data_IF_202679878788
#
_entry.id   IF_202679878788
#
_cell.length_a   1.000
_cell.length_b   1.000
_cell.length_c   1.000
_cell.angle_alpha   90.00
_cell.angle_beta   90.00
_cell.angle_gamma   90.00
#
_symmetry.space_group_name_H-M   'P 1'
#
loop_
_entity.id
_entity.type
_entity.pdbx_description
1 polymer ?
#
# COMPACT_ATOMS: atom_id res chain seq x y z
N UNK A 1 -58.46 62.02 -37.01
CA UNK A 1 -59.06 61.30 -35.92
C UNK A 1 -58.31 59.96 -36.12
N UNK A 2 -57.51 60.04 -34.98
CA UNK A 2 -57.67 59.19 -33.82
C UNK A 2 -57.26 58.03 -34.40
N UNK A 3 -55.80 57.43 -33.99
CA UNK A 3 -55.78 56.14 -32.90
C UNK A 3 -54.27 56.00 -32.66
N UNK A 4 -53.53 56.38 -32.50
CA UNK A 4 -52.22 55.52 -31.76
C UNK A 4 -52.37 54.86 -30.59
N UNK A 5 -51.60 53.33 -30.97
CA UNK A 5 -51.96 52.66 -29.83
C UNK A 5 -50.34 52.89 -29.19
N UNK A 6 -49.98 53.36 -28.32
CA UNK A 6 -49.33 52.97 -27.46
C UNK A 6 -49.41 51.60 -26.78
N UNK A 7 -48.31 50.86 -26.79
CA UNK A 7 -47.32 49.75 -26.50
C UNK A 7 -46.48 50.48 -25.77
N UNK A 8 -46.77 50.42 -24.39
CA UNK A 8 -45.88 50.24 -23.06
C UNK A 8 -45.01 49.14 -22.91
N UNK A 9 -43.85 49.66 -23.72
CA UNK A 9 -42.98 48.18 -22.76
C UNK A 9 -42.31 48.38 -21.56
N UNK A 10 -43.27 47.55 -20.83
CA UNK A 10 -43.11 46.94 -19.50
C UNK A 10 -41.60 46.20 -19.78
N UNK A 11 -39.91 46.98 -19.20
CA UNK A 11 -38.80 45.88 -18.97
C UNK A 11 -39.01 45.68 -17.90
N UNK A 12 -39.51 43.84 -18.15
CA UNK A 12 -39.35 42.88 -16.61
C UNK A 12 -38.35 43.05 -16.44
N UNK A 13 -37.37 44.05 -15.78
CA UNK A 13 -35.88 43.29 -15.21
C UNK A 13 -36.10 41.95 -14.34
N UNK A 14 -35.87 41.17 -14.88
CA UNK A 14 -35.87 39.72 -14.36
C UNK A 14 -34.27 39.85 -13.98
N UNK A 15 -34.49 40.18 -12.45
CA UNK A 15 -33.20 40.12 -11.41
C UNK A 15 -33.35 38.86 -11.20
N UNK A 16 -32.53 37.82 -12.11
CA UNK A 16 -32.19 36.32 -11.77
C UNK A 16 -31.07 36.68 -10.52
N UNK A 17 -31.92 36.56 -9.38
CA UNK A 17 -31.70 35.87 -7.98
C UNK A 17 -30.81 34.49 -8.67
N UNK A 18 -29.41 35.17 -8.72
CA UNK A 18 -28.79 33.68 -8.50
C UNK A 18 -28.30 33.90 -7.39
N UNK A 19 -29.55 33.02 -6.63
CA UNK A 19 -29.13 32.09 -5.45
C UNK A 19 -27.77 31.79 -5.75
N UNK A 20 -26.67 32.28 -5.50
CA UNK A 20 -25.01 31.27 -5.31
C UNK A 20 -25.24 30.40 -3.82
N UNK A 21 -25.91 29.25 -4.88
CA UNK A 21 -25.77 28.12 -3.85
C UNK A 21 -24.31 28.06 -3.40
N UNK A 22 -24.26 28.27 -2.02
CA UNK A 22 -23.17 27.97 -1.15
C UNK A 22 -22.66 26.92 -1.39
N UNK A 23 -20.91 26.51 -2.11
CA UNK A 23 -20.56 25.45 -2.07
C UNK A 23 -21.11 24.45 -1.10
N UNK A 24 -21.99 23.39 -1.09
CA UNK A 24 -22.78 22.76 0.03
C UNK A 24 -21.48 21.76 0.67
N UNK A 25 -19.81 22.07 0.36
CA UNK A 25 -18.46 21.59 0.83
C UNK A 25 -18.15 22.75 0.78
N UNK A 26 -18.25 23.83 1.58
CA UNK A 26 -17.63 25.23 1.96
C UNK A 26 -17.29 25.29 2.91
N UNK A 27 -16.75 26.60 3.70
CA UNK A 27 -15.96 27.08 4.81
C UNK A 27 -16.49 26.80 6.02
N UNK A 28 -18.07 26.40 5.84
CA UNK A 28 -18.90 25.70 6.93
C UNK A 28 -19.27 24.93 7.01
N UNK A 29 -18.48 23.94 6.47
CA UNK A 29 -18.78 22.04 6.33
C UNK A 29 -16.94 21.86 6.57
N UNK A 30 -16.06 22.46 6.31
CA UNK A 30 -14.47 21.91 6.86
C UNK A 30 -13.80 22.87 7.81
N UNK A 31 -13.47 22.08 8.62
CA UNK A 31 -12.60 22.95 9.60
C UNK A 31 -11.82 23.83 8.98
N UNK A 32 -10.93 24.86 9.68
CA UNK A 32 -10.32 25.34 9.09
C UNK A 32 -9.28 26.01 9.95
N UNK A 33 -8.63 24.70 10.69
CA UNK A 33 -7.79 24.19 11.78
C UNK A 33 -6.18 25.15 10.78
N UNK A 34 -5.22 25.00 12.13
CA UNK A 34 -4.04 25.13 11.35
C UNK A 34 -3.24 24.13 11.25
N UNK A 35 -2.48 23.85 10.32
CA UNK A 35 -1.10 22.67 10.11
C UNK A 35 0.26 23.44 9.75
N UNK A 36 1.13 22.96 10.15
CA UNK A 36 2.55 22.85 9.42
C UNK A 36 2.81 22.13 8.35
N UNK A 37 3.85 23.19 7.50
CA UNK A 37 4.02 22.24 6.16
C UNK A 37 5.20 21.71 6.53
N UNK A 38 6.15 21.06 5.59
CA UNK A 38 6.98 20.71 5.18
C UNK A 38 8.61 21.43 5.19
N UNK A 39 8.15 22.93 5.66
CA UNK A 39 9.34 24.32 5.52
C UNK A 39 9.13 24.19 6.74
N UNK A 40 8.01 24.17 7.59
CA UNK A 40 7.89 25.17 9.29
C UNK A 40 6.43 25.95 9.10
N UNK A 41 5.84 26.35 7.32
CA UNK A 41 4.93 27.41 7.51
C UNK A 41 3.51 27.01 8.09
N UNK A 42 3.07 28.09 8.71
CA UNK A 42 1.39 27.64 9.22
C UNK A 42 1.02 27.88 8.22
N UNK A 43 -0.30 26.89 8.07
CA UNK A 43 -1.25 26.92 6.51
C UNK A 43 -2.86 26.81 7.26
N UNK A 44 -3.79 27.52 7.17
CA UNK A 44 -5.25 27.06 7.39
C UNK A 44 -5.57 25.89 6.41
N UNK A 45 -6.30 25.18 6.96
CA UNK A 45 -6.90 23.73 6.32
C UNK A 45 -8.24 24.39 4.82
N UNK A 46 -8.79 24.94 5.38
CA UNK A 46 -9.79 25.68 4.38
C UNK A 46 -9.48 26.64 3.12
N UNK A 47 -8.90 27.94 4.22
CA UNK A 47 -8.50 28.92 3.47
C UNK A 47 -7.13 28.57 2.40
N UNK A 48 -6.40 28.07 3.06
CA UNK A 48 -4.99 27.78 2.00
C UNK A 48 -4.79 26.46 1.08
N UNK A 49 -5.72 25.64 1.70
CA UNK A 49 -5.20 23.58 1.14
C UNK A 49 -6.52 23.62 0.23
N UNK A 50 -8.06 24.14 0.48
CA UNK A 50 -8.93 23.64 -0.22
C UNK A 50 -9.48 24.50 -1.00
N UNK A 51 -9.49 26.12 -0.75
CA UNK A 51 -10.69 26.91 -1.16
C UNK A 51 -10.03 27.07 -2.68
N UNK A 52 -11.31 26.84 -3.73
CA UNK A 52 -10.98 27.12 -5.21
C UNK A 52 -9.72 26.26 -5.74
N UNK A 53 -9.73 24.95 -4.90
CA UNK A 53 -8.28 24.32 -5.45
C UNK A 53 -9.15 22.88 -5.87
N UNK A 54 -8.16 21.89 -6.91
CA UNK A 54 -8.29 20.39 -6.83
C UNK A 54 -7.43 19.77 -5.87
N UNK A 55 -8.03 19.13 -5.05
CA UNK A 55 -6.86 18.68 -4.23
C UNK A 55 -7.19 17.26 -4.08
N UNK A 56 -5.66 16.49 -3.76
CA UNK A 56 -5.97 15.07 -3.33
C UNK A 56 -5.22 15.15 -2.22
N UNK A 57 -5.73 14.60 -1.15
CA UNK A 57 -5.36 14.64 0.54
C UNK A 57 -5.62 12.86 1.01
N UNK A 58 -4.07 12.49 1.07
CA UNK A 58 -4.13 11.07 1.92
C UNK A 58 -3.56 11.30 3.08
N UNK A 59 -3.68 10.67 3.96
CA UNK A 59 -3.56 10.40 5.82
C UNK A 59 -2.33 9.17 5.61
N UNK A 60 -0.77 9.84 6.47
CA UNK A 60 0.45 8.62 6.70
C UNK A 60 0.92 8.76 7.48
N UNK A 61 1.77 7.91 7.81
CA UNK A 61 2.81 8.09 8.89
C UNK A 61 4.30 7.63 8.61
N UNK A 62 5.38 8.34 8.86
CA UNK A 62 6.55 8.58 8.03
C UNK A 62 7.46 7.11 8.86
N UNK A 63 7.45 6.34 9.54
CA UNK A 63 7.03 5.11 10.21
C UNK A 63 6.77 3.80 9.32
N UNK A 64 5.32 3.96 8.74
CA UNK A 64 4.65 2.79 8.18
C UNK A 64 5.69 2.01 7.41
N UNK A 65 5.90 0.61 7.45
CA UNK A 65 7.23 -0.33 7.12
C UNK A 65 6.55 -0.58 5.46
N UNK A 66 5.21 -0.63 5.21
CA UNK A 66 4.56 -0.94 3.88
C UNK A 66 3.77 0.03 2.94
N UNK A 67 2.20 0.50 3.54
CA UNK A 67 1.33 0.90 2.46
C UNK A 67 1.78 2.33 1.64
N UNK A 68 2.37 3.13 3.39
CA UNK A 68 2.83 4.52 3.26
C UNK A 68 3.66 4.63 1.80
N UNK A 69 5.16 4.26 2.12
CA UNK A 69 5.51 4.35 0.92
C UNK A 69 5.22 3.39 -0.10
N UNK A 70 4.46 2.80 -0.61
CA UNK A 70 3.98 2.24 -1.94
C UNK A 70 2.97 3.65 -2.29
N UNK A 71 2.42 4.14 -1.73
CA UNK A 71 1.46 5.41 -1.83
C UNK A 71 2.00 6.34 -2.48
N UNK A 72 2.82 6.20 -1.56
CA UNK A 72 4.09 7.88 -1.83
C UNK A 72 4.73 7.89 -3.26
N UNK A 73 4.83 6.64 -3.20
CA UNK A 73 5.54 6.35 -5.05
C UNK A 73 4.66 5.93 -5.94
N UNK A 74 3.16 5.87 -5.67
CA UNK A 74 2.39 5.56 -6.49
C UNK A 74 2.44 7.19 -6.74
N UNK A 75 1.72 7.79 -5.77
CA UNK A 75 1.11 9.72 -6.11
C UNK A 75 2.65 10.29 -7.25
N UNK A 76 4.22 9.95 -6.86
CA UNK A 76 5.07 10.63 -7.60
C UNK A 76 4.29 10.32 -9.04
N UNK A 77 3.86 9.16 -9.29
CA UNK A 77 3.75 8.68 -10.63
C UNK A 77 2.79 9.65 -11.62
N UNK A 78 1.60 10.22 -10.23
CA UNK A 78 0.68 10.63 -10.71
C UNK A 78 1.31 12.09 -10.91
N UNK A 79 1.85 12.24 -10.39
CA UNK A 79 2.53 13.66 -10.38
C UNK A 79 3.48 13.66 -11.71
N UNK A 80 3.87 13.15 -12.20
CA UNK A 80 4.41 12.94 -13.42
C UNK A 80 3.88 12.84 -14.56
N UNK A 81 2.73 12.24 -14.42
CA UNK A 81 2.01 12.32 -15.46
C UNK A 81 1.07 13.56 -15.75
N UNK A 82 0.89 14.61 -14.44
CA UNK A 82 0.24 15.72 -14.29
C UNK A 82 1.00 16.63 -14.79
N UNK A 83 2.21 16.60 -14.46
CA UNK A 83 3.29 17.55 -15.07
C UNK A 83 3.16 18.94 -13.96
N UNK A 84 3.27 19.81 -15.06
CA UNK A 84 3.14 21.38 -14.55
C UNK A 84 1.60 21.37 -13.41
N UNK A 85 1.11 20.99 -13.76
CA UNK A 85 -0.51 21.16 -12.98
C UNK A 85 -0.16 20.70 -11.77
N UNK A 86 1.01 19.71 -11.20
CA UNK A 86 0.84 20.20 -9.98
C UNK A 86 1.64 21.66 -9.24
N UNK A 87 0.83 22.23 -8.24
CA UNK A 87 1.41 23.30 -7.32
C UNK A 87 0.36 24.26 -8.28
N UNK A 88 -0.68 24.05 -9.22
CA UNK A 88 -0.92 25.65 -10.03
C UNK A 88 -2.51 25.38 -9.68
N UNK A 89 -3.04 24.19 -10.13
CA UNK A 89 -4.35 23.87 -10.41
C UNK A 89 -4.80 22.64 -9.64
N UNK A 90 -4.31 21.76 -9.74
CA UNK A 90 -3.85 20.67 -9.05
C UNK A 90 -2.69 20.45 -7.50
N UNK A 91 -3.40 20.14 -6.57
CA UNK A 91 -2.50 19.98 -5.34
C UNK A 91 -2.92 18.58 -4.52
N UNK A 92 -1.82 18.29 -4.25
CA UNK A 92 -1.76 17.04 -3.52
C UNK A 92 -1.01 17.68 -2.20
N UNK A 93 -1.81 16.75 -1.23
CA UNK A 93 -1.16 16.59 0.64
C UNK A 93 -1.13 15.88 1.04
N UNK A 94 0.08 15.53 1.85
CA UNK A 94 -0.09 14.37 2.34
C UNK A 94 0.10 14.57 3.98
N UNK A 95 -1.06 14.02 4.96
CA UNK A 95 -1.32 14.71 6.16
C UNK A 95 -0.38 13.46 7.49
N UNK A 96 0.55 14.08 7.88
CA UNK A 96 0.70 12.82 8.94
C UNK A 96 -0.70 12.24 10.44
N UNK A 97 -0.66 11.08 10.58
CA UNK A 97 -1.60 10.97 11.53
C UNK A 97 -0.78 10.31 12.80
N UNK A 98 0.62 10.74 12.93
CA UNK A 98 1.55 10.60 13.77
C UNK A 98 2.46 11.54 14.37
N UNK A 99 1.71 12.63 14.66
CA UNK A 99 2.45 14.01 14.58
C UNK A 99 3.20 14.41 15.73
N UNK A 100 3.45 13.49 16.80
CA UNK A 100 4.66 13.05 17.44
C UNK A 100 5.62 12.61 17.11
N UNK A 101 5.87 11.92 16.10
CA UNK A 101 6.74 11.48 15.39
C UNK A 101 7.27 12.53 14.43
N UNK A 102 6.42 12.30 13.55
CA UNK A 102 6.41 13.52 12.02
C UNK A 102 6.43 14.67 12.28
N UNK A 103 7.21 15.18 12.67
CA UNK A 103 7.73 16.60 12.80
C UNK A 103 7.94 16.90 11.35
N UNK A 104 8.25 18.44 11.14
CA UNK A 104 7.69 19.12 9.92
C UNK A 104 9.33 19.10 9.39
N UNK A 105 10.36 18.40 10.13
CA UNK A 105 11.46 18.43 9.10
C UNK A 105 11.35 16.82 9.04
N UNK A 106 10.97 15.90 9.67
CA UNK A 106 10.83 14.06 9.32
C UNK A 106 9.70 14.17 8.22
N UNK A 107 8.67 14.85 7.99
CA UNK A 107 8.05 14.93 6.62
C UNK A 107 8.74 15.14 5.97
N UNK A 108 9.92 16.43 5.54
CA UNK A 108 10.01 16.81 4.97
C UNK A 108 11.49 15.79 4.10
N UNK A 109 11.83 15.59 5.37
CA UNK A 109 13.22 14.14 4.93
C UNK A 109 12.53 13.09 4.23
N UNK A 110 11.35 13.06 4.68
CA UNK A 110 10.52 11.33 3.75
C UNK A 110 10.31 12.06 2.55
N UNK A 111 9.55 13.21 2.42
CA UNK A 111 8.83 13.96 1.19
C UNK A 111 10.17 13.96 0.19
N UNK A 112 11.55 14.13 0.27
CA UNK A 112 12.49 14.27 -0.50
C UNK A 112 13.05 13.00 -0.42
N UNK A 113 12.72 11.94 -0.14
CA UNK A 113 13.71 10.65 -0.24
C UNK A 113 12.90 9.87 -1.82
N UNK A 114 11.77 10.53 -2.06
CA UNK A 114 10.52 9.48 -3.17
C UNK A 114 10.95 11.25 -4.17
N UNK A 115 11.46 12.13 -4.39
CA UNK A 115 11.49 13.24 -4.89
C UNK A 115 9.66 13.74 -5.23
N UNK A 116 8.55 13.49 -4.49
CA UNK A 116 7.58 14.02 -4.27
C UNK A 116 7.98 15.62 -4.23
N UNK A 117 6.69 16.57 -5.11
CA UNK A 117 7.11 17.57 -5.30
C UNK A 117 5.63 18.83 -4.57
N UNK A 118 4.63 17.81 -4.26
CA UNK A 118 3.67 18.24 -3.13
C UNK A 118 4.01 18.83 -1.89
N UNK A 119 2.88 19.31 -0.62
CA UNK A 119 3.12 19.19 0.58
C UNK A 119 3.06 18.55 1.42
N UNK A 120 3.56 18.40 3.02
CA UNK A 120 3.41 17.34 3.47
C UNK A 120 3.45 18.05 4.76
N UNK A 121 2.58 17.52 5.48
CA UNK A 121 1.56 18.13 6.49
C UNK A 121 1.87 17.58 8.01
N UNK A 122 2.05 18.22 8.89
CA UNK A 122 2.29 17.90 10.64
C UNK A 122 0.95 19.17 11.26
N UNK A 123 0.69 18.87 12.59
CA UNK A 123 -0.29 19.89 13.34
C UNK A 123 -0.50 18.78 14.71
N UNK A 124 -1.59 19.42 15.28
CA UNK A 124 -2.23 18.72 16.58
C UNK A 124 -3.28 17.44 15.98
N UNK A 125 -2.71 16.74 17.03
CA UNK A 125 -3.62 15.46 17.00
C UNK A 125 -5.37 15.57 16.84
N UNK A 126 -5.88 16.56 17.73
CA UNK A 126 -7.48 16.33 17.73
C UNK A 126 -7.80 17.24 16.18
N UNK A 127 -7.50 18.04 15.55
CA UNK A 127 -7.01 18.70 14.66
C UNK A 127 -7.04 17.56 13.28
N UNK A 128 -5.99 16.80 13.52
CA UNK A 128 -5.84 16.15 12.37
C UNK A 128 -7.05 14.73 12.40
N UNK A 129 -7.70 14.45 13.74
CA UNK A 129 -9.10 13.41 13.72
C UNK A 129 -10.03 14.23 13.06
N UNK A 130 -10.11 15.31 13.76
CA UNK A 130 -11.23 16.41 13.18
C UNK A 130 -11.23 16.17 11.56
N UNK A 131 -10.81 16.58 10.62
CA UNK A 131 -10.51 16.64 9.43
C UNK A 131 -10.59 15.70 9.02
N UNK A 132 -9.83 14.33 9.78
CA UNK A 132 -10.14 12.47 8.69
C UNK A 132 -11.80 12.37 8.93
N UNK A 133 -12.29 12.48 10.23
CA UNK A 133 -13.68 12.97 10.32
C UNK A 133 -14.73 13.56 9.41
N UNK A 134 -14.52 14.39 8.70
CA UNK A 134 -14.82 15.46 7.88
C UNK A 134 -14.45 14.96 6.12
N UNK A 135 -13.86 14.23 6.13
CA UNK A 135 -13.06 13.54 5.09
C UNK A 135 -13.38 12.31 4.87
N UNK A 136 -14.13 11.95 5.51
CA UNK A 136 -15.27 10.57 6.19
C UNK A 136 -13.80 9.54 5.45
N UNK A 137 -12.90 9.81 6.18
CA UNK A 137 -11.45 8.63 6.31
C UNK A 137 -11.10 8.36 7.46
N UNK A 138 -11.62 8.77 8.43
CA UNK A 138 -11.86 8.02 9.91
C UNK A 138 -12.70 7.05 10.57
N UNK A 139 -12.22 5.90 10.86
CA UNK A 139 -12.75 4.57 11.48
C UNK A 139 -12.52 4.23 12.56
N UNK A 140 -13.71 4.08 13.60
CA UNK A 140 -13.36 4.12 14.95
C UNK A 140 -12.75 2.89 15.50
N UNK A 141 -13.31 1.86 14.87
CA UNK A 141 -12.78 0.27 15.14
C UNK A 141 -11.00 -0.10 14.59
N UNK A 142 -10.51 0.74 14.12
CA UNK A 142 -9.61 0.81 13.18
C UNK A 142 -8.51 1.76 14.18
N UNK A 143 -8.78 2.16 14.87
CA UNK A 143 -8.06 3.50 15.86
C UNK A 143 -7.03 2.53 17.28
N UNK A 144 -7.44 0.64 17.32
CA UNK A 144 -7.19 0.38 18.68
C UNK A 144 -6.17 -0.45 18.43
N UNK A 145 -5.02 0.28 17.89
CA UNK A 145 -3.42 -0.29 17.31
C UNK A 145 -3.46 -1.64 16.64
N UNK A 146 -4.57 -2.24 15.89
CA UNK A 146 -4.13 -2.67 14.99
C UNK A 146 -4.10 -2.00 13.74
N UNK A 147 -2.91 -3.00 13.01
CA UNK A 147 -2.01 -2.20 11.61
C UNK A 147 -2.96 -2.38 10.31
N UNK A 148 -4.46 -2.26 10.64
CA UNK A 148 -5.15 -1.63 9.66
C UNK A 148 -5.34 -0.18 9.28
N UNK A 149 -5.37 0.08 7.92
CA UNK A 149 -5.07 1.50 8.11
C UNK A 149 -6.12 1.66 6.72
N UNK A 150 -6.87 2.81 6.61
CA UNK A 150 -7.87 2.81 5.88
C UNK A 150 -6.93 3.51 4.63
N UNK A 151 -6.60 2.53 3.51
CA UNK A 151 -5.68 3.21 2.51
C UNK A 151 -6.79 3.85 1.66
N UNK A 152 -7.25 4.55 2.13
CA UNK A 152 -8.16 5.26 1.22
C UNK A 152 -7.51 7.24 0.63
N UNK A 153 -7.95 7.68 -0.09
CA UNK A 153 -7.47 8.88 0.05
C UNK A 153 -8.72 9.85 -0.69
N UNK A 154 -8.94 10.92 -0.35
CA UNK A 154 -10.20 11.20 -0.95
C UNK A 154 -9.45 12.79 -2.28
N UNK A 155 -10.19 12.74 -3.25
CA UNK A 155 -10.24 13.59 -4.39
C UNK A 155 -11.08 14.48 -4.58
N UNK A 156 -10.97 16.14 -4.45
CA UNK A 156 -12.02 16.95 -4.79
C UNK A 156 -11.53 18.08 -5.26
N UNK A 157 -12.65 18.98 -6.02
CA UNK A 157 -13.06 20.02 -6.29
C UNK A 157 -13.71 20.13 -5.69
N UNK A 158 -13.46 21.98 -4.64
CA UNK A 158 -14.08 22.42 -3.94
C UNK A 158 -14.95 23.15 -4.53
N UNK A 159 -14.82 24.25 -5.77
CA UNK A 159 -15.48 24.99 -6.65
C UNK A 159 -16.69 24.50 -7.35
N UNK A 160 -16.23 23.14 -7.85
CA UNK A 160 -17.03 22.16 -8.54
C UNK A 160 -18.29 21.41 -7.47
N UNK A 161 -17.65 21.54 -6.16
CA UNK A 161 -18.26 20.56 -4.61
C UNK A 161 -18.26 19.05 -5.34
N UNK A 162 -17.01 18.69 -6.23
CA UNK A 162 -17.43 17.29 -6.46
C UNK A 162 -16.44 16.69 -5.92
N UNK A 163 -16.41 15.47 -4.85
CA UNK A 163 -15.60 14.60 -4.01
C UNK A 163 -15.95 13.24 -4.08
N UNK A 164 -14.91 12.64 -4.39
CA UNK A 164 -14.69 11.14 -4.41
C UNK A 164 -13.55 10.55 -3.44
N UNK A 165 -13.81 9.06 -2.73
CA UNK A 165 -13.14 8.51 -2.02
C UNK A 165 -12.42 7.79 -3.51
N UNK A 166 -11.18 7.44 -3.22
CA UNK A 166 -10.04 6.83 -4.25
C UNK A 166 -9.11 5.63 -3.60
N UNK A 167 -9.02 5.12 -3.65
CA UNK A 167 -7.18 4.28 -3.52
C UNK A 167 -6.11 4.65 -4.30
N UNK A 168 -5.14 5.31 -3.25
CA UNK A 168 -3.91 5.39 -3.79
C UNK A 168 -3.24 4.64 -4.57
N UNK A 169 -3.86 3.46 -4.95
CA UNK A 169 -3.11 2.15 -5.74
C UNK A 169 -3.84 1.73 -7.05
N UNK A 170 -4.41 2.78 -7.07
CA UNK A 170 -5.02 2.82 -8.48
C UNK A 170 -4.09 3.15 -9.48
N UNK A 171 -4.33 2.85 -11.29
CA UNK A 171 -4.00 3.02 -12.02
C UNK A 171 -3.70 3.92 -11.95
N UNK A 172 -2.41 4.82 -11.83
CA UNK A 172 -1.91 6.21 -12.38
C UNK A 172 -2.63 6.90 -13.44
N UNK A 173 -2.88 6.68 -14.51
CA UNK A 173 -2.91 7.52 -15.53
C UNK A 173 -4.68 7.87 -15.49
N UNK A 174 -5.32 6.21 -14.86
CA UNK A 174 -6.79 6.46 -14.76
C UNK A 174 -7.04 7.58 -13.49
N UNK A 175 -5.78 7.55 -12.74
CA UNK A 175 -6.10 8.57 -11.32
C UNK A 175 -5.88 9.40 -11.92
N UNK A 176 -5.00 10.11 -12.59
CA UNK A 176 -4.30 11.54 -13.57
C UNK A 176 -5.55 12.20 -14.08
N UNK A 177 -6.08 11.45 -14.88
CA UNK A 177 -7.25 11.54 -15.57
C UNK A 177 -8.24 12.04 -15.01
N UNK A 178 -8.60 11.75 -13.62
CA UNK A 178 -10.21 11.73 -12.91
C UNK A 178 -9.88 13.09 -11.85
N UNK A 179 -8.45 13.58 -11.81
CA UNK A 179 -7.74 14.33 -11.15
C UNK A 179 -7.54 15.71 -12.11
N UNK A 180 -7.62 15.43 -13.36
CA UNK A 180 -7.18 16.57 -13.95
C UNK A 180 -8.48 16.90 -15.06
N UNK A 181 -9.39 15.93 -15.17
CA UNK A 181 -10.16 16.47 -16.38
C UNK A 181 -11.78 16.16 -15.75
N UNK A 182 -11.63 14.90 -15.24
CA UNK A 182 -12.98 14.47 -14.76
C UNK A 182 -13.44 15.38 -13.31
N UNK A 183 -12.84 16.28 -12.29
CA UNK A 183 -13.55 16.91 -11.27
C UNK A 183 -13.77 18.18 -11.67
N UNK A 184 -13.31 19.04 -13.13
CA UNK A 184 -13.38 20.06 -13.45
C UNK A 184 -15.08 20.25 -14.32
N UNK A 185 -15.57 19.20 -14.35
CA UNK A 185 -16.66 19.07 -15.28
C UNK A 185 -16.48 19.03 -16.82
N UNK A 186 -15.20 18.58 -16.74
CA UNK A 186 -14.82 18.55 -18.38
C UNK A 186 -15.10 16.96 -18.99
N UNK A 187 -15.99 17.16 -19.62
CA UNK A 187 -16.19 15.53 -20.77
C UNK A 187 -15.68 15.85 -21.86
N UNK A 188 -14.25 15.55 -22.37
CA UNK A 188 -13.74 15.56 -23.82
C UNK A 188 -14.90 14.56 -24.51
N UNK A 189 -15.49 15.19 -25.65
CA UNK A 189 -16.23 14.75 -26.26
C UNK A 189 -15.88 13.22 -26.73
N UNK A 190 -16.68 12.06 -26.89
CA UNK A 190 -15.71 10.65 -26.57
C UNK A 190 -16.11 10.70 -28.03
N UNK A 191 -15.00 10.25 -28.96
CA UNK A 191 -14.70 10.33 -30.26
C UNK A 191 -15.36 8.32 -30.20
N UNK A 192 -16.43 8.24 -30.99
CA UNK A 192 -16.74 7.14 -31.55
C UNK A 192 -16.29 6.85 -31.92
N UNK A 193 -15.49 5.31 -31.03
CA UNK A 193 -14.32 4.31 -31.67
C UNK A 193 -15.67 3.10 -31.94
N UNK A 194 -15.47 2.48 -33.15
CA UNK A 194 -16.05 1.09 -33.46
C UNK A 194 -15.88 0.30 -32.61
N UNK A 195 -16.61 -0.78 -32.02
CA UNK A 195 -16.13 -1.89 -31.09
C UNK A 195 -15.57 -2.90 -32.05
N UNK A 196 -15.59 -2.72 -33.84
CA UNK A 196 -14.48 -3.97 -34.67
C UNK A 196 -13.23 -3.27 -34.12
N UNK A 197 -12.97 -1.93 -33.90
CA UNK A 197 -11.45 -1.65 -33.76
C UNK A 197 -11.13 -2.29 -31.86
N UNK A 198 -11.70 -2.52 -31.47
CA UNK A 198 -11.56 -2.49 -30.32
C UNK A 198 -10.06 -3.95 -29.92
N UNK A 199 -9.07 -3.36 -29.16
CA UNK A 199 -8.14 -4.00 -29.74
C UNK A 199 -8.33 -5.68 -28.17
N UNK A 200 -8.20 -6.70 -29.33
CA UNK A 200 -8.26 -8.22 -28.65
C UNK A 200 -8.01 -8.06 -27.40
N UNK A 201 -8.54 -8.09 -26.19
CA UNK A 201 -8.07 -8.85 -25.02
C UNK A 201 -7.02 -10.01 -24.94
N UNK A 202 -5.50 -9.75 -24.11
CA UNK A 202 -4.49 -10.68 -24.27
C UNK A 202 -4.92 -11.55 -22.84
N UNK A 203 -4.70 -12.75 -22.92
CA UNK A 203 -4.47 -13.53 -21.47
C UNK A 203 -3.25 -12.92 -20.64
N UNK A 204 -3.58 -12.56 -19.52
CA UNK A 204 -2.38 -11.75 -18.74
C UNK A 204 -1.82 -13.12 -17.61
N UNK A 205 -0.81 -13.40 -17.75
CA UNK A 205 0.21 -14.98 -17.19
C UNK A 205 -0.53 -14.46 -15.45
N UNK A 206 -0.27 -15.11 -14.10
CA UNK A 206 -0.59 -14.88 -12.95
C UNK A 206 0.76 -13.98 -12.86
N UNK A 207 2.31 -14.47 -13.21
CA UNK A 207 3.71 -14.00 -13.33
C UNK A 207 3.10 -12.16 -13.60
N UNK A 208 2.38 -11.66 -14.56
CA UNK A 208 2.16 -10.25 -15.38
C UNK A 208 1.07 -9.75 -14.57
N UNK A 209 0.14 -10.63 -13.67
CA UNK A 209 -0.46 -9.68 -12.87
C UNK A 209 -0.46 -9.32 -11.66
N UNK A 210 0.92 -10.56 -10.97
CA UNK A 210 1.86 -10.00 -9.94
C UNK A 210 2.75 -8.58 -10.24
N UNK A 211 3.49 -8.61 -11.17
CA UNK A 211 4.26 -7.94 -11.71
C UNK A 211 3.35 -6.27 -11.62
N UNK A 212 1.98 -6.22 -12.25
CA UNK A 212 1.50 -5.03 -12.37
C UNK A 212 0.76 -4.32 -11.27
N UNK A 213 0.40 -5.60 -9.95
CA UNK A 213 -0.96 -5.27 -8.99
C UNK A 213 0.80 -4.92 -7.85
N UNK A 214 1.91 -5.64 -7.85
CA UNK A 214 2.98 -5.63 -7.00
C UNK A 214 3.88 -4.69 -7.03
N UNK A 215 4.92 -5.14 -8.57
CA UNK A 215 6.21 -4.68 -8.47
C UNK A 215 5.66 -3.25 -9.60
N UNK A 216 4.76 -2.89 -10.11
CA UNK A 216 5.31 -2.33 -11.28
C UNK A 216 5.08 -0.31 -10.70
N UNK A 217 4.68 -0.28 -9.20
CA UNK A 217 4.82 1.03 -8.54
C UNK A 217 6.03 1.28 -8.48
N UNK A 218 6.75 0.52 -8.19
CA UNK A 218 8.05 1.13 -7.85
C UNK A 218 9.29 0.68 -9.14
N UNK A 219 9.10 -0.14 -9.78
CA UNK A 219 9.71 -0.82 -10.99
C UNK A 219 9.27 -0.44 -12.07
N UNK A 220 10.58 -0.28 -12.92
CA UNK A 220 10.22 -0.24 -14.75
C UNK A 220 10.48 -1.84 -15.10
N UNK A 221 10.31 -2.32 -16.53
CA UNK A 221 10.45 -2.83 -17.38
C UNK A 221 10.27 -2.97 -18.72
N UNK A 222 10.92 -2.16 -18.95
CA UNK A 222 11.34 -1.38 -20.31
C UNK A 222 12.70 -1.10 -20.53
N UNK A 223 13.71 -1.12 -19.46
CA UNK A 223 15.31 -0.99 -20.23
C UNK A 223 15.70 0.34 -20.36
N UNK A 224 14.50 1.54 -20.00
CA UNK A 224 14.67 3.10 -19.60
C UNK A 224 14.20 2.89 -18.17
N UNK A 225 15.37 3.21 -16.82
CA UNK A 225 15.18 3.53 -15.53
C UNK A 225 15.13 5.00 -15.69
N UNK A 226 13.82 5.59 -15.12
CA UNK A 226 13.50 6.46 -14.81
C UNK A 226 14.02 7.46 -13.63
N UNK A 227 14.17 8.79 -14.03
CA UNK A 227 15.05 9.92 -13.18
C UNK A 227 14.04 9.73 -12.02
N UNK A 228 15.01 9.53 -10.84
CA UNK A 228 14.36 9.84 -9.94
C UNK A 228 13.67 8.39 -9.85
N UNK A 229 13.82 6.96 -9.69
CA UNK A 229 13.13 5.95 -10.02
C UNK A 229 13.27 5.33 -8.19
N UNK A 230 12.44 5.02 -7.45
CA UNK A 230 12.14 4.29 -6.38
C UNK A 230 12.66 3.13 -6.23
N UNK A 231 12.74 2.28 -7.50
CA UNK A 231 13.08 0.89 -7.64
C UNK A 231 14.01 0.63 -8.97
N UNK A 232 14.78 -0.07 -9.17
CA UNK A 232 15.23 -0.83 -10.21
C UNK A 232 14.82 -0.91 -12.02
N UNK A 233 14.95 -0.55 -13.05
CA UNK A 233 14.39 -1.27 -14.15
C UNK A 233 14.95 -2.39 -13.80
N UNK A 234 13.91 -3.71 -14.02
CA UNK A 234 14.15 -5.20 -14.10
C UNK A 234 14.37 -5.51 -15.02
N UNK A 235 14.38 -4.95 -16.49
CA UNK A 235 14.62 -5.54 -17.63
C UNK A 235 16.66 -6.65 -17.40
N UNK A 236 15.74 -7.61 -18.16
CA UNK A 236 17.33 -8.44 -18.03
C UNK A 236 18.12 -8.83 -16.43
N UNK A 237 17.05 -8.74 -15.52
CA UNK A 237 17.65 -8.63 -13.77
C UNK A 237 18.28 -10.22 -13.99
N UNK A 238 17.28 -11.09 -14.73
CA UNK A 238 17.53 -11.94 -14.13
C UNK A 238 19.16 -12.81 -14.96
N UNK A 239 19.39 -12.53 -16.05
CA UNK A 239 20.82 -12.71 -16.65
C UNK A 239 21.88 -11.75 -15.74
N UNK A 240 21.88 -11.22 -14.85
CA UNK A 240 22.90 -10.34 -13.88
C UNK A 240 22.58 -10.84 -12.51
N UNK A 241 21.40 -11.51 -12.01
CA UNK A 241 21.54 -11.80 -10.54
C UNK A 241 21.49 -13.28 -10.17
N UNK A 242 21.85 -13.73 -9.21
CA UNK A 242 21.86 -15.45 -8.99
C UNK A 242 20.17 -16.06 -9.27
N UNK A 243 19.59 -17.09 -9.43
CA UNK A 243 18.47 -17.00 -9.42
C UNK A 243 18.36 -17.03 -7.81
N UNK A 244 18.79 -17.91 -6.95
CA UNK A 244 18.83 -18.33 -5.71
C UNK A 244 18.22 -16.60 -4.71
N UNK A 245 19.78 -15.73 -4.75
CA UNK A 245 19.00 -14.27 -4.53
C UNK A 245 17.94 -13.83 -4.66
N UNK A 246 17.69 -13.99 -6.43
CA UNK A 246 16.16 -13.10 -6.97
C UNK A 246 14.98 -13.56 -5.93
N UNK A 247 14.80 -15.06 -5.70
CA UNK A 247 13.96 -15.28 -4.44
C UNK A 247 14.12 -15.01 -3.58
N UNK A 248 14.79 -14.79 -2.77
CA UNK A 248 15.24 -14.49 -1.22
C UNK A 248 15.17 -13.07 -1.14
N UNK A 249 15.05 -12.03 -2.22
CA UNK A 249 15.07 -11.03 -2.25
C UNK A 249 13.32 -10.45 -2.26
N UNK A 250 12.90 -11.37 -3.53
CA UNK A 250 11.41 -11.20 -3.44
C UNK A 250 10.71 -11.53 -2.01
N UNK A 251 11.29 -12.46 -1.79
CA UNK A 251 10.15 -12.85 -0.06
C UNK A 251 10.56 -12.72 0.71
N UNK A 252 11.88 -12.31 1.26
CA UNK A 252 12.28 -11.14 2.25
C UNK A 252 13.25 -10.58 2.26
N UNK A 253 12.93 -9.21 1.55
CA UNK A 253 13.83 -8.13 1.49
C UNK A 253 14.41 -7.31 2.97
N UNK A 254 13.55 -7.34 3.67
CA UNK A 254 13.43 -6.92 4.80
C UNK A 254 14.94 -7.32 5.02
N UNK A 255 15.02 -8.73 5.49
CA UNK A 255 15.63 -10.29 6.06
C UNK A 255 16.81 -9.79 5.44
N UNK A 256 16.93 -9.76 4.13
CA UNK A 256 18.59 -9.37 3.38
C UNK A 256 19.04 -8.17 3.91
N UNK A 257 18.33 -6.90 4.13
CA UNK A 257 18.90 -5.77 4.40
C UNK A 257 19.40 -5.79 5.95
N UNK A 258 18.72 -6.79 7.14
CA UNK A 258 19.07 -6.98 8.25
C UNK A 258 19.81 -7.67 8.34
N UNK A 259 20.40 -8.78 7.87
CA UNK A 259 21.80 -9.44 7.47
C UNK A 259 22.97 -8.33 6.83
N UNK A 260 22.61 -7.45 6.12
CA UNK A 260 23.59 -6.61 5.75
C UNK A 260 24.21 -7.54 4.38
N UNK A 261 23.35 -7.82 3.53
CA UNK A 261 23.62 -8.57 2.03
C UNK A 261 24.11 -7.56 1.32
N UNK A 262 25.20 -7.53 0.57
CA UNK A 262 25.79 -6.40 0.08
C UNK A 262 25.53 -5.89 -1.27
N UNK A 263 24.56 -6.53 -1.84
CA UNK A 263 23.63 -6.31 -3.00
C UNK A 263 22.65 -5.67 -2.45
N UNK A 264 22.00 -5.84 -1.68
CA UNK A 264 20.88 -5.28 -0.59
C UNK A 264 21.07 -4.10 -0.15
N UNK A 265 22.19 -3.56 0.37
CA UNK A 265 22.37 -2.44 1.23
C UNK A 265 22.90 -1.40 0.20
N UNK A 266 23.44 -2.77 -0.98
CA UNK A 266 24.07 -1.38 -2.33
C UNK A 266 23.02 -0.61 -2.54
N UNK A 267 22.03 -1.64 -3.10
CA UNK A 267 20.74 -0.97 -3.98
C UNK A 267 20.31 0.15 -2.97
N UNK A 268 19.55 -0.34 -1.75
CA UNK A 268 19.07 0.57 -1.04
C UNK A 268 19.60 2.17 -1.01
N UNK A 269 21.02 1.84 -0.77
CA UNK A 269 21.90 3.39 -0.83
C UNK A 269 21.57 4.11 -2.01
N UNK A 270 21.25 3.28 -3.46
CA UNK A 270 20.99 3.69 -4.61
C UNK A 270 20.17 4.61 -4.35
N UNK A 271 18.90 3.73 -4.28
CA UNK A 271 17.74 3.77 -4.69
C UNK A 271 16.89 4.84 -3.19
N UNK A 272 17.69 5.99 -2.69
CA UNK A 272 17.38 7.04 -1.97
C UNK A 272 17.06 6.29 -0.36
N UNK A 273 17.72 5.04 0.06
CA UNK A 273 17.47 4.18 0.76
C UNK A 273 15.87 4.28 1.61
N UNK A 274 15.12 4.02 0.57
CA UNK A 274 13.74 3.28 0.47
C UNK A 274 14.10 2.38 0.42
N UNK A 275 13.33 1.29 1.27
CA UNK A 275 13.85 -0.12 1.67
C UNK A 275 12.38 -0.83 0.45
N UNK A 276 12.78 -1.53 0.24
CA UNK A 276 12.00 -2.86 -0.89
C UNK A 276 10.80 -2.87 0.11
N UNK A 277 9.38 -3.20 0.39
CA UNK A 277 8.48 -3.81 0.94
C UNK A 277 8.45 -5.32 1.10
N UNK A 278 8.08 -6.20 1.25
CA UNK A 278 8.00 -7.47 1.99
C UNK A 278 6.35 -7.67 0.68
N UNK A 279 7.02 -7.82 -0.35
CA UNK A 279 5.73 -8.05 -1.38
C UNK A 279 4.66 -9.54 -0.87
N UNK A 280 5.15 -10.42 0.09
CA UNK A 280 3.77 -11.12 0.23
C UNK A 280 3.97 -12.18 -0.76
N UNK A 281 5.16 -12.65 -1.35
CA UNK A 281 5.47 -13.69 -2.42
C UNK A 281 5.51 -14.80 -1.96
N UNK A 282 5.14 -16.29 -1.79
CA UNK A 282 5.22 -17.32 -2.09
C UNK A 282 6.20 -17.80 -2.83
N UNK A 283 6.79 -18.78 -2.62
CA UNK A 283 7.73 -19.51 -3.92
C UNK A 283 7.19 -19.22 -5.34
N UNK A 284 6.09 -20.01 -5.44
CA UNK A 284 5.13 -19.56 -6.81
C UNK A 284 4.88 -18.99 -7.64
N UNK A 285 4.08 -17.55 -7.03
CA UNK A 285 4.18 -16.51 -7.04
C UNK A 285 6.24 -16.11 -7.44
N UNK A 286 6.32 -16.27 -6.78
CA UNK A 286 7.99 -15.52 -6.85
C UNK A 286 8.45 -15.96 -8.30
N UNK A 287 8.73 -17.52 -8.51
CA UNK A 287 9.00 -17.94 -9.65
C UNK A 287 8.38 -17.02 -11.28
N UNK A 288 6.55 -17.51 -10.74
CA UNK A 288 6.02 -16.51 -11.73
C UNK A 288 6.02 -15.58 -12.32
N UNK A 289 6.39 -14.39 -11.41
CA UNK A 289 6.81 -13.16 -11.50
C UNK A 289 8.41 -12.93 -12.14
N UNK A 290 9.17 -14.20 -11.55
CA UNK A 290 10.45 -13.92 -12.30
C UNK A 290 10.26 -14.54 -13.72
N UNK A 291 9.78 -15.46 -14.31
CA UNK A 291 9.20 -16.01 -15.46
C UNK A 291 8.68 -15.01 -16.44
N UNK A 292 7.96 -13.80 -15.88
CA UNK A 292 7.08 -13.02 -16.33
C UNK A 292 8.76 -11.79 -16.89
N UNK A 293 9.27 -11.10 -16.22
CA UNK A 293 10.44 -10.53 -15.86
C UNK A 293 11.41 -11.44 -16.91
N UNK A 294 11.43 -12.16 -17.09
CA UNK A 294 12.32 -13.09 -17.90
C UNK A 294 11.71 -13.34 -19.54
N UNK A 295 10.66 -13.41 -19.65
CA UNK A 295 9.96 -13.53 -20.72
C UNK A 295 9.81 -11.82 -21.62
N UNK A 296 9.24 -10.29 -20.70
CA UNK A 296 9.33 -9.59 -21.18
C UNK A 296 10.88 -9.15 -21.75
N UNK A 297 11.89 -9.96 -20.85
CA UNK A 297 13.09 -9.25 -21.28
C UNK A 297 13.54 -9.63 -22.67
N UNK A 298 12.86 -10.94 -23.35
CA UNK A 298 13.46 -11.68 -23.98
C UNK A 298 12.65 -10.82 -25.24
N UNK A 299 11.25 -11.00 -25.06
CA UNK A 299 10.51 -10.12 -25.96
C UNK A 299 10.72 -8.53 -26.55
N UNK A 300 11.37 -7.69 -25.53
CA UNK A 300 12.02 -6.75 -25.80
C UNK A 300 12.90 -6.64 -26.30
N UNK A 301 14.23 -7.53 -25.68
CA UNK A 301 15.38 -7.72 -26.72
C UNK A 301 15.04 -8.06 -28.23
N UNK A 302 14.01 -8.90 -28.27
CA UNK A 302 13.99 -9.36 -29.52
C UNK A 302 13.49 -8.34 -30.55
N UNK A 303 13.01 -7.12 -30.13
CA UNK A 303 12.31 -5.76 -31.12
C UNK A 303 11.22 -6.31 -31.84
N UNK A 304 9.96 -7.01 -30.86
CA UNK A 304 8.79 -6.43 -30.91
C UNK A 304 8.45 -7.67 -31.89
N UNK A 305 7.87 -8.98 -31.32
CA UNK A 305 7.09 -10.05 -31.66
C UNK A 305 5.86 -10.10 -30.76
N UNK A 306 4.68 -10.08 -31.71
CA UNK A 306 3.29 -10.41 -30.89
C UNK A 306 3.85 -12.18 -30.12
N UNK A 307 3.81 -11.93 -28.62
CA UNK A 307 3.78 -13.27 -28.28
C UNK A 307 2.70 -13.61 -27.40
N UNK A 308 1.47 -14.37 -28.51
CA UNK A 308 0.41 -14.75 -28.00
C UNK A 308 0.75 -16.52 -27.81
N UNK A 309 1.58 -16.30 -26.83
CA UNK A 309 1.61 -17.77 -26.23
C UNK A 309 0.55 -18.05 -25.04
N UNK A 310 -0.87 -18.75 -24.91
CA UNK A 310 -0.97 -19.73 -24.33
C UNK A 310 -0.17 -20.17 -22.94
N UNK A 311 0.19 -19.58 -21.75
CA UNK A 311 1.24 -19.91 -21.26
C UNK A 311 0.75 -21.46 -20.84
N UNK A 312 1.53 -22.66 -21.35
CA UNK A 312 1.52 -24.09 -20.58
C UNK A 312 1.77 -24.27 -19.34
N UNK A 313 0.96 -24.79 -18.43
CA UNK A 313 0.61 -24.99 -16.90
C UNK A 313 2.31 -25.76 -16.85
N UNK A 314 2.89 -25.00 -16.36
CA UNK A 314 4.53 -25.72 -15.77
C UNK A 314 3.84 -26.41 -14.68
N UNK A 315 4.40 -27.85 -14.55
CA UNK A 315 4.44 -28.52 -13.21
C UNK A 315 5.36 -27.67 -11.71
N UNK A 316 4.50 -28.10 -10.53
CA UNK A 316 5.41 -27.51 -9.67
C UNK A 316 6.15 -28.10 -9.02
N UNK A 317 7.32 -27.56 -8.76
CA UNK A 317 7.75 -28.10 -7.49
C UNK A 317 6.99 -28.25 -5.97
N UNK A 318 7.41 -28.33 -5.03
CA UNK A 318 6.31 -28.71 -3.56
C UNK A 318 6.39 -27.32 -3.29
N UNK A 319 5.35 -26.51 -3.18
CA UNK A 319 4.86 -25.16 -2.50
C UNK A 319 5.49 -24.94 -1.27
N UNK A 320 5.43 -23.69 -1.11
CA UNK A 320 4.76 -22.90 0.42
C UNK A 320 3.13 -22.68 -0.13
N UNK A 321 2.94 -22.89 0.89
CA UNK A 321 0.80 -22.67 0.86
C UNK A 321 0.71 -21.79 1.55
N UNK A 322 1.58 -20.49 2.35
CA UNK A 322 1.28 -19.17 2.77
C UNK A 322 2.16 -18.51 2.45
N UNK A 323 2.02 -17.16 2.26
CA UNK A 323 3.48 -16.45 2.44
C UNK A 323 3.02 -16.00 3.76
N UNK A 324 4.68 -15.55 4.60
CA UNK A 324 4.65 -15.27 5.54
C UNK A 324 5.30 -14.31 6.24
N UNK A 325 4.84 -12.89 6.76
CA UNK A 325 5.43 -12.06 7.27
C UNK A 325 5.85 -11.72 8.94
N UNK A 326 6.58 -10.65 9.17
CA UNK A 326 6.37 -10.48 10.55
C UNK A 326 7.31 -11.67 11.55
N UNK A 327 7.70 -12.71 11.16
CA UNK A 327 8.24 -13.70 11.79
C UNK A 327 9.40 -13.69 12.56
N UNK A 328 8.96 -14.05 14.11
CA UNK A 328 10.17 -13.23 14.73
C UNK A 328 9.19 -14.15 16.66
N UNK A 329 10.87 -14.61 16.88
CA UNK A 329 10.77 -15.23 17.96
C UNK A 329 10.92 -14.64 19.57
N UNK A 330 10.54 -14.23 20.42
CA UNK A 330 10.77 -13.38 21.17
C UNK A 330 11.80 -14.03 22.37
N UNK A 331 12.87 -13.14 23.15
CA UNK A 331 14.13 -13.70 23.85
C UNK A 331 13.12 -13.75 25.32
N UNK A 332 13.51 -14.66 25.67
CA UNK A 332 13.07 -14.80 27.35
C UNK A 332 13.78 -13.82 27.84
N UNK A 333 13.62 -12.92 28.49
CA UNK A 333 13.78 -12.44 29.69
C UNK A 333 14.57 -12.90 30.95
N UNK A 334 13.99 -14.09 31.41
CA UNK A 334 14.52 -14.70 32.56
C UNK A 334 14.48 -16.43 31.65
N UNK A 335 15.70 -17.17 31.62
CA UNK A 335 15.63 -18.47 31.55
C UNK A 335 14.39 -18.91 31.88
N UNK A 336 13.47 -19.98 31.02
CA UNK A 336 11.83 -20.14 30.84
C UNK A 336 11.82 -21.03 29.89
N UNK A 337 11.32 -21.95 30.14
CA UNK A 337 10.74 -22.95 29.74
C UNK A 337 9.24 -22.98 28.47
N UNK A 338 8.83 -21.41 28.79
CA UNK A 338 7.81 -21.16 27.64
C UNK A 338 8.53 -19.72 26.95
N UNK A 339 8.39 -19.77 25.31
CA UNK A 339 8.76 -18.94 24.79
C UNK A 339 7.63 -18.62 23.53
N UNK A 340 7.65 -17.59 23.18
CA UNK A 340 6.38 -16.34 21.97
C UNK A 340 6.86 -16.74 21.02
N UNK A 341 6.34 -17.09 19.94
CA UNK A 341 6.29 -16.67 18.43
C UNK A 341 5.49 -15.64 17.89
N UNK A 342 5.87 -15.14 17.22
CA UNK A 342 5.05 -14.48 16.11
C UNK A 342 4.92 -14.36 14.95
N UNK A 343 3.97 -14.53 13.81
CA UNK A 343 4.03 -14.32 12.39
C UNK A 343 2.51 -13.49 12.07
N UNK A 344 2.50 -13.31 10.62
CA UNK A 344 1.19 -13.37 9.64
C UNK A 344 1.25 -14.12 8.90
N UNK A 345 0.40 -14.66 8.43
CA UNK A 345 0.06 -15.71 7.32
C UNK A 345 -0.93 -15.34 6.63
N UNK A 346 -0.72 -15.28 5.41
CA UNK A 346 -1.50 -14.72 3.66
C UNK A 346 -1.50 -15.98 2.92
N UNK A 347 -3.17 -15.85 2.75
CA UNK A 347 -3.46 -17.51 1.89
C UNK A 347 -4.35 -16.54 0.62
N UNK A 348 -2.97 -16.84 -0.13
CA UNK A 348 -2.98 -15.98 -1.55
C UNK A 348 -4.26 -16.89 -2.36
N UNK A 349 -4.83 -18.18 -2.03
CA UNK A 349 -5.27 -19.19 -2.27
C UNK A 349 -6.85 -18.63 -2.14
N UNK A 350 -7.79 -19.34 -3.75
CA UNK A 350 -9.40 -18.28 -3.88
C UNK A 350 -9.98 -19.64 -2.86
N UNK A 351 -9.49 -20.70 -1.87
CA UNK A 351 -9.96 -21.73 -0.84
C UNK A 351 -9.49 -21.44 0.32
N UNK A 352 -9.79 -21.48 1.62
CA UNK A 352 -9.08 -21.58 3.00
C UNK A 352 -8.52 -22.49 3.35
N UNK A 353 -7.23 -22.36 3.99
CA UNK A 353 -6.23 -23.26 4.23
C UNK A 353 -6.68 -23.30 5.90
N UNK A 354 -6.28 -24.84 6.48
CA UNK A 354 -6.26 -25.27 7.35
C UNK A 354 -4.97 -25.59 8.12
N UNK A 355 -4.43 -24.62 8.69
CA UNK A 355 -2.87 -25.15 9.48
C UNK A 355 -3.33 -26.00 10.34
N UNK A 356 -2.91 -27.32 10.41
CA UNK A 356 -3.70 -28.50 11.62
C UNK A 356 -2.47 -28.26 12.70
N UNK A 357 -0.87 -28.60 12.19
CA UNK A 357 0.09 -28.37 13.51
C UNK A 357 1.00 -27.67 13.17
N UNK A 358 1.85 -27.70 14.14
CA UNK A 358 3.17 -26.92 13.60
C UNK A 358 4.13 -27.42 14.94
N UNK A 359 5.54 -27.55 14.05
CA UNK A 359 6.45 -28.72 14.88
C UNK A 359 8.11 -27.93 15.11
N UNK A 360 8.44 -28.15 15.77
CA UNK A 360 10.25 -27.56 15.90
C UNK A 360 10.88 -28.19 16.10
N UNK A 361 12.35 -28.54 16.05
CA UNK A 361 13.30 -29.40 16.57
C UNK A 361 13.91 -28.69 17.65
N UNK A 362 13.75 -27.52 17.85
CA UNK A 362 13.96 -26.85 18.93
C UNK A 362 13.35 -26.09 19.75
N UNK A 363 12.06 -26.94 19.92
CA UNK A 363 11.20 -26.81 21.42
C UNK A 363 10.43 -28.82 21.03
N UNK A 364 10.31 -28.67 22.82
CA UNK A 364 9.31 -30.15 22.61
C UNK A 364 7.97 -29.97 22.39
N UNK A 365 7.26 -28.92 22.61
CA UNK A 365 6.10 -28.44 21.84
C UNK A 365 5.89 -27.28 21.18
N UNK A 366 5.53 -26.75 20.32
CA UNK A 366 4.61 -25.82 19.78
C UNK A 366 3.09 -25.98 19.59
N UNK A 367 2.15 -24.68 20.07
CA UNK A 367 0.80 -24.88 20.22
C UNK A 367 0.63 -23.21 19.75
N UNK A 368 -1.01 -22.69 19.25
CA UNK A 368 -0.89 -21.80 19.02
C UNK A 368 -2.15 -21.68 20.41
N UNK A 369 -2.04 -20.12 20.67
CA UNK A 369 -2.76 -19.84 21.83
C UNK A 369 -3.55 -18.39 21.48
N UNK A 370 -4.89 -18.05 21.88
CA UNK A 370 -5.24 -16.47 21.65
C UNK A 370 -5.44 -16.19 23.13
N UNK A 371 -5.58 -14.99 23.30
CA UNK A 371 -6.27 -14.46 24.22
C UNK A 371 -7.47 -13.83 24.69
N UNK A 372 -8.33 -14.41 25.45
CA UNK A 372 -10.05 -14.29 25.48
C UNK A 372 -10.01 -13.29 26.70
N UNK A 373 -10.97 -12.43 26.72
CA UNK A 373 -11.43 -11.81 27.69
C UNK A 373 -13.03 -12.43 27.79
N UNK A 374 -12.86 -13.68 29.67
CA UNK A 374 -14.05 -14.11 30.04
C UNK A 374 -13.88 -13.31 30.96
N UNK A 375 -15.20 -12.83 31.27
CA UNK A 375 -16.24 -12.16 32.85
C UNK A 375 -14.89 -11.11 33.33
N UNK A 376 -14.44 -9.87 32.64
CA UNK A 376 -13.26 -9.41 32.89
C UNK A 376 -11.86 -9.56 32.80
N UNK A 377 -11.61 -10.77 32.86
CA UNK A 377 -10.41 -11.48 33.13
C UNK A 377 -9.85 -11.98 31.54
N UNK A 378 -8.34 -11.63 31.30
CA UNK A 378 -7.85 -12.63 30.42
C UNK A 378 -7.20 -13.79 30.64
N UNK A 379 -8.19 -14.49 29.92
CA UNK A 379 -8.10 -16.29 29.70
C UNK A 379 -7.17 -16.75 28.56
N UNK A 380 -6.31 -17.35 28.88
CA UNK A 380 -4.99 -17.93 27.22
C UNK A 380 -6.17 -19.11 26.58
N UNK A 381 -6.41 -19.47 25.90
CA UNK A 381 -7.00 -20.67 25.10
C UNK A 381 -5.95 -21.42 23.90
N UNK A 382 -5.93 -22.77 24.05
CA UNK A 382 -4.91 -23.37 22.93
C UNK A 382 -5.97 -23.37 21.87
N UNK A 383 -5.57 -23.13 20.58
CA UNK A 383 -6.24 -23.50 19.40
C UNK A 383 -6.26 -24.58 18.46
N UNK A 384 -7.20 -25.47 18.03
CA UNK A 384 -6.38 -26.83 17.90
C UNK A 384 -6.08 -26.49 16.12
N UNK A 385 -6.61 -26.27 15.54
CA UNK A 385 -6.26 -25.78 13.75
C UNK A 385 -6.98 -23.99 13.88
N UNK A 386 -5.81 -23.28 13.12
CA UNK A 386 -5.72 -22.17 12.47
C UNK A 386 -6.70 -22.28 11.48
N UNK A 387 -7.92 -21.52 11.08
CA UNK A 387 -8.26 -21.20 9.27
C UNK A 387 -7.51 -19.97 9.16
N UNK A 388 -7.02 -20.16 8.09
CA UNK A 388 -6.36 -18.91 7.07
C UNK A 388 -7.31 -18.62 6.05
N UNK A 389 -8.26 -17.72 6.21
CA UNK A 389 -9.43 -17.46 4.80
C UNK A 389 -8.61 -17.26 3.66
N UNK A 390 -9.49 -17.49 2.48
CA UNK A 390 -9.11 -17.42 1.24
C UNK A 390 -8.84 -16.01 1.01
N UNK A 391 -7.88 -15.75 0.48
CA UNK A 391 -7.37 -14.24 0.16
C UNK A 391 -7.06 -13.65 1.23
N UNK A 392 -7.22 -13.92 2.22
CA UNK A 392 -6.94 -13.54 3.66
C UNK A 392 -5.82 -13.31 4.71
N UNK A 393 -5.62 -13.29 5.74
CA UNK A 393 -4.79 -12.93 6.55
C UNK A 393 -5.40 -13.85 8.29
N UNK A 394 -3.85 -14.06 8.52
CA UNK A 394 -4.24 -14.42 10.37
C UNK A 394 -2.89 -14.01 10.54
N UNK A 395 -2.90 -13.67 12.09
CA UNK A 395 -2.25 -12.24 12.22
C UNK A 395 -2.14 -12.88 13.77
N UNK A 396 -0.67 -13.15 14.20
CA UNK A 396 -0.35 -13.56 15.61
C UNK A 396 1.17 -12.80 16.23
N UNK A 397 0.48 -11.62 16.74
CA UNK A 397 1.04 -10.58 17.59
C UNK A 397 0.87 -10.52 18.88
N UNK A 398 1.89 -9.78 19.61
CA UNK A 398 1.67 -9.41 21.29
C UNK A 398 0.52 -9.03 21.66
N UNK A 399 0.12 -9.36 22.59
CA UNK A 399 -1.16 -9.29 23.56
C UNK A 399 -2.75 -9.80 22.48
N UNK A 400 -2.27 -10.50 21.89
CA UNK A 400 -3.30 -11.24 20.50
C UNK A 400 -2.97 -12.50 20.31
N UNK A 401 -3.46 -13.88 19.59
CA UNK A 401 -2.62 -15.25 18.78
C UNK A 401 -1.43 -15.12 19.23
N UNK A 402 -0.57 -15.71 19.38
CA UNK A 402 0.88 -16.04 19.62
C UNK A 402 1.09 -17.85 19.35
N UNK A 403 2.25 -17.78 19.02
CA UNK A 403 2.65 -19.43 19.37
C UNK A 403 3.15 -19.39 20.55
N UNK A 404 3.11 -20.05 21.42
CA UNK A 404 3.69 -20.57 22.55
C UNK A 404 4.68 -22.00 21.94
N UNK A 405 5.73 -21.74 22.34
CA UNK A 405 6.89 -22.40 22.12
C UNK A 405 7.37 -23.02 23.80
N UNK A 406 7.27 -24.14 23.95
CA UNK A 406 7.21 -25.06 25.44
C UNK A 406 8.49 -26.09 24.63
N UNK A 407 9.68 -26.31 26.28
CA UNK A 407 10.65 -26.91 26.43
C UNK A 407 11.99 -26.85 25.42
N UNK A 408 12.54 -25.76 25.30
CA UNK A 408 13.43 -25.37 24.51
C UNK A 408 14.02 -26.35 24.95
N UNK A 409 14.92 -26.82 23.63
CA UNK A 409 16.20 -27.79 23.34
C UNK A 409 17.28 -27.48 23.40
N UNK A 410 17.33 -25.95 23.32
CA UNK A 410 18.73 -25.63 23.14
C UNK A 410 18.59 -23.73 23.02
N UNK A 411 19.59 -23.17 24.02
CA UNK A 411 19.78 -21.73 24.03
C UNK A 411 19.14 -21.00 23.12
N UNK A 412 18.16 -20.19 23.56
CA UNK A 412 17.26 -19.11 22.57
C UNK A 412 18.09 -17.93 22.81
N UNK A 413 18.87 -17.45 22.16
CA UNK A 413 19.40 -16.14 22.03
C UNK A 413 19.21 -15.09 20.72
N UNK A 414 18.87 -13.42 21.07
CA UNK A 414 18.58 -12.40 19.85
C UNK A 414 20.31 -12.92 19.33
N UNK A 415 19.78 -12.43 17.60
CA UNK A 415 20.77 -13.12 16.53
C UNK A 415 20.81 -14.48 15.85
N UNK A 416 19.81 -15.11 16.82
CA UNK A 416 19.67 -17.08 16.45
C UNK A 416 18.51 -17.00 15.29
N UNK A 417 17.95 -18.45 14.57
CA UNK A 417 17.11 -18.27 14.37
C UNK A 417 16.33 -19.56 14.71
N UNK A 418 15.17 -19.67 14.46
CA UNK A 418 14.15 -21.09 15.29
C UNK A 418 13.57 -21.74 13.57
N UNK A 419 13.58 -22.86 13.46
CA UNK A 419 12.96 -23.34 11.81
C UNK A 419 11.90 -23.86 12.92
N UNK A 420 10.43 -23.93 12.12
CA UNK A 420 9.31 -24.14 12.07
C UNK A 420 8.58 -25.17 11.13
N UNK A 421 8.28 -26.02 10.97
CA UNK A 421 7.39 -26.84 9.97
C UNK A 421 6.22 -26.87 10.16
N UNK A 422 5.02 -25.98 9.40
CA UNK A 422 3.89 -25.98 9.15
C UNK A 422 3.36 -27.36 8.40
N UNK A 423 2.19 -27.98 9.25
CA UNK A 423 1.39 -28.53 8.62
C UNK A 423 0.09 -28.52 8.81
N UNK A 424 -0.05 -28.63 6.46
CA UNK A 424 -1.97 -27.95 6.51
C UNK A 424 -2.49 -29.15 6.50
N UNK A 425 -3.39 -29.14 6.52
CA UNK A 425 -4.98 -30.26 6.48
C UNK A 425 -4.64 -31.00 5.34
N UNK A 426 -4.58 -30.35 4.29
CA UNK A 426 -4.66 -31.02 2.67
C UNK A 426 -3.26 -31.75 2.92
N UNK A 427 -2.69 -31.60 3.73
CA UNK A 427 -1.34 -32.83 3.70
C UNK A 427 -0.29 -32.17 3.34
N UNK A 428 0.03 -30.73 2.72
CA UNK A 428 1.02 -29.77 2.53
C UNK A 428 1.74 -29.79 3.45
N UNK A 429 3.03 -29.24 3.49
CA UNK A 429 3.93 -28.77 4.59
C UNK A 429 4.73 -27.75 4.05
N UNK A 430 4.96 -26.46 5.00
CA UNK A 430 5.97 -25.69 4.18
C UNK A 430 6.55 -24.74 5.61
N UNK A 431 8.14 -25.04 5.19
CA UNK A 431 9.22 -25.01 6.05
C UNK A 431 8.93 -23.20 6.89
N UNK A 432 9.58 -23.04 8.07
CA UNK A 432 9.03 -21.81 8.55
C UNK A 432 10.39 -20.90 9.12
N UNK A 433 11.49 -20.18 9.20
CA UNK A 433 12.41 -19.79 9.79
C UNK A 433 12.04 -18.18 10.34
N UNK A 434 12.32 -18.23 11.36
CA UNK A 434 11.70 -17.68 12.75
C UNK A 434 13.22 -17.17 13.39
N UNK A 435 13.79 -15.59 13.15
CA UNK A 435 14.50 -14.74 13.93
C UNK A 435 14.16 -15.05 15.31
N UNK A 436 15.11 -14.76 16.25
CA UNK A 436 14.96 -14.31 17.49
C UNK A 436 15.60 -13.34 17.78
N UNK A 437 14.36 -12.02 18.80
CA UNK A 437 14.66 -10.67 18.80
C UNK A 437 14.44 -10.53 20.59
N UNK A 438 15.12 -9.31 21.11
CA UNK A 438 14.99 -9.14 22.41
C UNK A 438 14.03 -8.18 22.78
N UNK A 439 13.14 -7.71 21.36
CA UNK A 439 11.61 -6.96 21.74
C UNK A 439 11.58 -6.35 20.69
#
# INVERSE_FOLDING_TARGET
MQHAKSFILIALCLFSNFVNAEARWGAKYFPNVELTDHNGKKVKFFDDMLKDKIVVINFIYTSCPDSCPLETAQLVKVQNILGDRIGNDVFIYSITIDPDVDTYQVMNSYRKKFGAKWDFMTGNEQDIIQIRKKLGLYIEEIQDGSNNHNVSMIIGNQKTGRWMKRSPFENPHVLADQIGNWLDGWKAPQTKRDYADAPKLRNISRGEQLYRTRCAICHTLTGNELKGAVGPDLLGVIDIREKQWLYDWLKAPDQMLAKKDPIAVALYKKYNRVAMPNMRLNQSEAKDLLEHIDLETKRIRAGEGKIFETFKEVKEPAEDQVAVMNAWVREPIVESDIHAGYFTLFNMNDTPLILQSIESKAYGKVEIHEMKHVNGLMKMREIEELVIPANGKVTLAPRGMHLMLIKPNQKIKSGGQVELKLKFKNGKTQNLVMPIRSK
#
